data_IF_062394872267
#
_entry.id   IF_062394872267
#
_cell.length_a   1.000
_cell.length_b   1.000
_cell.length_c   1.000
_cell.angle_alpha   90.00
_cell.angle_beta   90.00
_cell.angle_gamma   90.00
#
_symmetry.space_group_name_H-M   'P 1'
#
loop_
_entity.id
_entity.type
_entity.pdbx_description
1 polymer ?
#
# COMPACT_ATOMS: atom_id res chain seq x y z
N UNK A 1 3.94 3.27 -6.32
CA UNK A 1 4.03 1.77 -5.83
C UNK A 1 2.70 1.36 -4.15
N UNK A 2 2.21 -0.08 -4.51
CA UNK A 2 1.74 -0.42 -3.24
C UNK A 2 1.76 -1.69 -2.99
N UNK A 3 1.99 -1.77 -1.57
CA UNK A 3 2.53 -2.69 -0.81
C UNK A 3 1.07 -3.38 -0.06
N UNK A 4 0.50 -5.05 -0.11
CA UNK A 4 -0.59 -5.25 0.58
C UNK A 4 0.08 -6.99 1.18
N UNK A 5 -0.14 -7.15 2.38
CA UNK A 5 -0.19 -8.33 3.20
C UNK A 5 -0.99 -9.04 2.68
N UNK A 6 -1.06 -10.21 2.72
CA UNK A 6 -2.06 -10.50 1.85
C UNK A 6 -2.90 -11.71 2.54
N UNK A 7 -2.45 -11.76 4.25
CA UNK A 7 -3.01 -12.12 5.36
C UNK A 7 -3.86 -11.43 5.96
N UNK A 8 -3.38 -10.00 5.85
CA UNK A 8 -4.36 -9.04 7.13
C UNK A 8 -5.04 -8.32 6.11
N UNK A 9 -4.71 -7.65 5.23
CA UNK A 9 -4.83 -7.28 3.98
C UNK A 9 -4.67 -5.78 4.43
N UNK A 10 -3.42 -5.28 5.22
CA UNK A 10 -2.78 -4.43 5.42
C UNK A 10 -2.45 -3.57 4.24
N UNK A 11 -1.94 -2.44 4.41
CA UNK A 11 -1.74 -1.83 2.77
C UNK A 11 -1.22 -0.48 3.01
N UNK A 12 0.24 -0.62 2.10
CA UNK A 12 0.80 0.89 2.34
C UNK A 12 0.72 1.30 1.13
N UNK A 13 1.35 2.37 0.59
CA UNK A 13 0.97 3.10 -0.33
C UNK A 13 2.32 4.41 -0.50
N UNK A 14 3.18 3.74 -1.17
CA UNK A 14 5.05 4.54 -1.83
C UNK A 14 4.96 5.40 -2.35
N UNK A 15 4.76 6.75 -2.57
CA UNK A 15 4.65 7.42 -3.75
C UNK A 15 5.76 7.59 -4.52
N UNK A 16 5.89 7.52 -5.95
CA UNK A 16 6.96 7.49 -6.46
C UNK A 16 7.08 9.00 -7.63
N UNK A 17 7.90 9.39 -8.18
CA UNK A 17 8.53 10.39 -9.26
C UNK A 17 8.12 10.04 -10.57
N UNK A 18 8.75 8.82 -10.43
CA UNK A 18 8.94 8.03 -11.53
C UNK A 18 9.27 6.45 -11.33
N UNK A 19 8.92 5.56 -12.13
CA UNK A 19 8.83 4.15 -12.09
C UNK A 19 10.10 3.02 -12.25
N UNK A 20 11.39 3.70 -11.67
CA UNK A 20 12.65 3.56 -11.78
C UNK A 20 12.56 2.34 -10.90
N UNK A 21 13.90 1.36 -11.34
CA UNK A 21 14.42 0.55 -10.51
C UNK A 21 14.71 1.20 -9.02
N UNK A 22 15.48 2.26 -9.11
CA UNK A 22 16.11 3.00 -7.85
C UNK A 22 15.39 3.42 -7.20
N UNK A 23 13.76 4.15 -7.17
CA UNK A 23 12.79 4.51 -6.37
C UNK A 23 11.97 3.20 -5.95
N UNK A 24 11.88 2.60 -6.87
CA UNK A 24 11.31 1.09 -6.28
C UNK A 24 11.76 0.62 -5.31
N UNK A 25 13.27 0.44 -5.33
CA UNK A 25 14.00 0.28 -4.19
C UNK A 25 13.98 1.15 -2.62
N UNK A 26 13.88 2.36 -3.30
CA UNK A 26 13.37 3.29 -2.05
C UNK A 26 12.54 2.74 -1.46
N UNK A 27 11.34 2.67 -2.29
CA UNK A 27 10.10 2.81 -1.85
C UNK A 27 9.96 1.06 -0.77
N UNK A 28 10.86 0.20 -1.27
CA UNK A 28 11.41 -1.36 -0.80
C UNK A 28 11.60 -1.06 0.81
N UNK A 29 12.63 -0.21 0.66
CA UNK A 29 13.33 -0.10 1.82
C UNK A 29 12.24 0.85 3.34
N UNK A 30 11.56 1.92 2.48
CA UNK A 30 10.64 2.52 3.45
C UNK A 30 9.48 1.57 3.84
N UNK A 31 9.09 0.75 3.26
CA UNK A 31 7.79 -0.25 3.50
C UNK A 31 8.34 -0.84 4.50
N UNK A 32 9.26 -1.42 4.16
CA UNK A 32 10.05 -2.48 5.36
C UNK A 32 10.34 -1.91 6.66
N UNK A 33 10.56 -0.38 6.92
CA UNK A 33 11.24 0.35 8.00
C UNK A 33 9.61 0.27 8.58
N UNK A 34 9.09 1.04 7.51
CA UNK A 34 7.49 0.74 8.80
C UNK A 34 6.76 0.05 9.12
N UNK A 35 6.60 -1.38 8.26
CA UNK A 35 6.91 -3.06 8.84
C UNK A 35 7.25 -2.85 10.65
N UNK A 36 8.50 -2.74 10.10
CA UNK A 36 9.30 -3.18 11.09
C UNK A 36 8.91 -2.02 12.36
N UNK A 37 8.59 -0.65 12.43
CA UNK A 37 8.40 0.16 13.36
C UNK A 37 7.18 -0.07 13.79
N UNK A 38 6.03 -0.99 12.81
CA UNK A 38 4.57 -1.25 13.36
C UNK A 38 4.74 -2.03 14.15
N UNK A 39 5.25 -3.34 13.82
CA UNK A 39 5.35 -4.48 14.42
C UNK A 39 6.42 -5.37 14.87
N UNK A 40 7.75 -4.78 14.80
CA UNK A 40 8.87 -5.13 14.75
C UNK A 40 9.17 -6.76 13.98
N UNK A 41 8.58 -6.85 12.99
CA UNK A 41 8.41 -7.77 12.15
C UNK A 41 9.10 -7.52 10.57
N UNK A 42 9.79 -8.60 10.20
CA UNK A 42 10.70 -8.71 8.77
C UNK A 42 9.65 -8.97 8.03
N UNK A 43 9.58 -8.28 6.27
CA UNK A 43 8.74 -8.99 5.32
C UNK A 43 10.37 -10.23 4.77
N UNK A 44 9.11 -11.19 4.40
CA UNK A 44 10.34 -12.40 4.28
C UNK A 44 9.85 -12.87 2.64
N UNK A 45 8.63 -12.15 2.49
CA UNK A 45 8.75 -12.90 0.51
C UNK A 45 7.23 -11.52 -0.02
N UNK A 46 8.42 -11.78 -1.25
CA UNK A 46 7.28 -10.63 -2.20
C UNK A 46 6.86 -11.69 -3.17
N UNK A 47 5.58 -10.85 -3.62
CA UNK A 47 5.36 -11.55 -5.07
C UNK A 47 4.70 -10.24 -5.77
N UNK A 48 5.11 -10.60 -7.32
CA UNK A 48 4.77 -8.87 -8.21
C UNK A 48 4.60 -9.53 -9.71
N UNK A 49 4.11 -8.62 -10.20
CA UNK A 49 4.46 -8.84 -11.70
C UNK A 49 5.97 -8.63 -11.86
N UNK A 50 6.23 -9.68 -13.57
CA UNK A 50 7.13 -8.91 -14.03
C UNK A 50 7.63 -7.62 -14.51
N UNK A 51 7.33 -6.56 -13.85
CA UNK A 51 7.61 -5.64 -14.25
C UNK A 51 8.92 -5.04 -13.72
N UNK A 52 9.05 -3.86 -12.60
CA UNK A 52 9.94 -2.73 -12.29
C UNK A 52 10.82 -3.99 -11.32
N UNK A 53 9.54 -4.68 -10.65
CA UNK A 53 10.06 -5.28 -9.40
C UNK A 53 11.23 -6.86 -9.94
N UNK A 54 10.88 -6.45 -11.04
CA UNK A 54 12.44 -7.96 -11.82
C UNK A 54 13.56 -7.34 -12.39
N UNK A 55 13.91 -6.00 -11.63
CA UNK A 55 15.23 -5.54 -11.49
C UNK A 55 16.23 -5.74 -10.93
N UNK A 56 17.54 -6.21 -11.85
CA UNK A 56 18.76 -6.79 -10.67
C UNK A 56 19.10 -6.15 -9.61
N UNK A 57 18.42 -4.63 -8.98
CA UNK A 57 18.54 -3.76 -8.01
C UNK A 57 17.69 -4.57 -6.75
N UNK A 58 16.73 -4.78 -7.71
CA UNK A 58 15.64 -5.18 -6.41
C UNK A 58 15.92 -6.75 -6.24
N UNK A 59 16.09 -7.71 -7.18
CA UNK A 59 16.86 -9.01 -6.71
C UNK A 59 17.61 -9.34 -5.97
N UNK A 60 19.10 -7.92 -5.92
CA UNK A 60 19.89 -8.33 -4.89
C UNK A 60 19.68 -7.77 -3.38
N UNK A 61 18.93 -7.16 -3.70
CA UNK A 61 18.13 -6.72 -2.04
C UNK A 61 17.84 -7.78 -1.54
N UNK A 62 16.49 -8.31 -2.43
CA UNK A 62 15.64 -9.86 -1.55
C UNK A 62 16.89 -10.38 -1.10
N UNK A 63 17.62 -11.18 -2.06
CA UNK A 63 18.68 -11.93 -1.57
C UNK A 63 19.49 -11.60 0.04
N UNK A 64 20.17 -10.09 -0.21
CA UNK A 64 20.84 -9.35 0.35
C UNK A 64 20.18 -9.68 2.25
N UNK A 65 18.72 -9.81 1.79
CA UNK A 65 17.64 -9.90 3.25
C UNK A 65 16.88 -11.23 3.54
N UNK A 66 17.85 -11.88 2.87
CA UNK A 66 17.18 -13.41 3.18
C UNK A 66 16.09 -13.17 2.46
N UNK A 67 15.56 -12.76 1.63
CA UNK A 67 13.71 -12.70 1.20
C UNK A 67 13.73 -13.29 -0.19
N UNK A 68 12.15 -14.63 -0.25
CA UNK A 68 11.99 -14.57 -1.46
C UNK A 68 11.08 -14.36 -1.99
N UNK A 69 11.78 -14.04 -3.37
CA UNK A 69 10.96 -13.22 -4.46
C UNK A 69 10.35 -14.30 -5.07
N UNK A 70 8.89 -14.53 -5.83
CA UNK A 70 7.59 -15.09 -6.42
C UNK A 70 7.44 -13.78 -8.13
N UNK A 71 6.82 -14.18 -9.02
CA UNK A 71 5.97 -13.08 -9.68
C UNK A 71 5.00 -13.63 -10.66
N UNK A 72 4.39 -13.13 -10.82
CA UNK A 72 2.79 -13.97 -11.64
C UNK A 72 3.21 -14.71 -12.96
N UNK A 73 2.84 -15.42 -13.09
CA UNK A 73 2.84 -16.06 -14.48
C UNK A 73 2.52 -15.28 -15.60
N UNK A 74 2.91 -15.38 -16.87
CA UNK A 74 2.99 -14.97 -18.22
C UNK A 74 1.38 -15.19 -18.62
N UNK A 75 0.45 -13.70 -18.36
CA UNK A 75 -0.99 -14.00 -18.64
C UNK A 75 -2.06 -14.36 -17.61
N UNK A 76 -1.20 -14.61 -15.92
CA UNK A 76 -2.45 -15.32 -14.78
C UNK A 76 -2.47 -13.82 -14.26
N UNK A 77 -3.46 -13.25 -14.91
CA UNK A 77 -3.79 -11.41 -14.12
C UNK A 77 -4.25 -12.11 -12.80
N UNK A 78 -5.10 -12.93 -12.42
CA UNK A 78 -5.82 -13.57 -11.61
C UNK A 78 -4.41 -13.86 -9.76
N UNK A 79 -3.20 -13.82 -10.32
CA UNK A 79 -2.09 -14.39 -9.73
C UNK A 79 -1.99 -13.04 -8.94
N UNK A 80 -1.86 -12.05 -9.46
CA UNK A 80 -1.55 -10.01 -8.37
C UNK A 80 -3.07 -9.76 -8.37
N UNK A 81 -3.96 -10.32 -8.27
CA UNK A 81 -5.13 -9.50 -8.06
C UNK A 81 -5.60 -9.02 -6.56
N UNK A 82 -4.60 -9.38 -5.91
CA UNK A 82 -5.00 -9.08 -4.53
C UNK A 82 -4.71 -7.46 -4.75
N UNK A 83 -3.07 -7.19 -5.03
CA UNK A 83 -2.49 -6.20 -5.39
C UNK A 83 -3.43 -5.09 -6.02
N UNK A 84 -4.06 -5.52 -7.29
CA UNK A 84 -4.71 -4.79 -8.57
C UNK A 84 -6.02 -4.24 -7.77
N UNK A 85 -7.06 -5.00 -6.77
CA UNK A 85 -7.84 -4.82 -6.16
C UNK A 85 -7.89 -3.26 -5.20
N UNK A 86 -6.51 -3.85 -4.46
CA UNK A 86 -6.33 -2.99 -3.40
C UNK A 86 -5.72 -1.93 -4.06
N UNK A 87 -5.00 -1.40 -5.31
CA UNK A 87 -4.66 -0.54 -6.06
C UNK A 87 -6.47 0.58 -6.45
N UNK A 88 -7.58 -0.51 -6.99
CA UNK A 88 -8.54 -0.16 -7.60
C UNK A 88 -9.09 0.38 -6.28
N UNK A 89 -9.68 -0.11 -5.19
CA UNK A 89 -10.18 0.16 -3.77
C UNK A 89 -9.38 1.65 -3.46
N UNK A 90 -8.36 1.81 -3.05
CA UNK A 90 -7.75 3.13 -2.72
C UNK A 90 -7.63 3.98 -4.10
N UNK A 91 -7.57 3.77 -4.86
CA UNK A 91 -8.09 5.17 -5.87
C UNK A 91 -9.18 5.25 -6.31
N UNK A 92 -9.99 4.12 -6.05
CA UNK A 92 -11.57 4.81 -6.12
C UNK A 92 -11.82 5.49 -4.80
N UNK A 93 -12.05 5.52 -3.35
CA UNK A 93 -11.95 6.19 -2.61
C UNK A 93 -10.97 7.70 -2.84
N UNK A 94 -9.49 7.71 -3.00
CA UNK A 94 -9.15 8.87 -3.25
C UNK A 94 -9.62 10.06 -4.30
N UNK A 95 -10.40 8.91 -5.38
CA UNK A 95 -11.17 9.91 -6.36
C UNK A 95 -12.50 10.58 -5.55
N UNK A 96 -12.78 9.48 -4.73
CA UNK A 96 -14.27 10.53 -4.38
C UNK A 96 -13.78 11.12 -2.98
N UNK A 97 -13.01 11.07 -2.32
CA UNK A 97 -12.80 12.23 -1.34
C UNK A 97 -12.29 13.58 -2.15
N UNK A 98 -11.57 13.32 -3.56
CA UNK A 98 -10.88 14.48 -3.87
C UNK A 98 -12.23 15.39 -4.69
N UNK A 99 -13.25 14.73 -5.04
CA UNK A 99 -14.32 14.68 -6.17
C UNK A 99 -15.21 15.72 -4.93
N UNK A 100 -15.15 15.24 -3.58
CA UNK A 100 -16.24 15.61 -3.11
C UNK A 100 -16.13 16.89 -2.34
N UNK A 101 -14.34 17.18 -1.63
CA UNK A 101 -13.60 18.36 -1.53
C UNK A 101 -13.76 19.40 -2.63
N UNK A 102 -13.54 19.10 -3.93
CA UNK A 102 -13.40 20.19 -5.40
C UNK A 102 -15.47 20.49 -5.27
N UNK A 103 -16.20 19.70 -4.76
CA UNK A 103 -17.76 19.99 -5.14
C UNK A 103 -18.15 20.96 -3.54
N UNK A 104 -17.42 20.40 -2.67
CA UNK A 104 -17.85 21.85 -1.05
C UNK A 104 -16.85 22.48 -0.54
N UNK A 105 -15.83 22.66 -1.29
CA UNK A 105 -15.06 23.62 -1.51
C UNK A 105 -14.34 24.50 -2.47
N UNK A 106 -14.84 24.61 -3.31
CA UNK A 106 -14.37 24.71 -4.73
C UNK A 106 -13.71 26.21 -5.07
N UNK A 107 -13.74 27.22 -3.62
CA UNK A 107 -13.12 28.34 -3.50
C UNK A 107 -11.71 28.21 -2.83
N UNK A 108 -10.89 26.76 -2.17
CA UNK A 108 -10.35 26.74 -1.59
C UNK A 108 -9.15 26.13 -2.39
N UNK A 109 -9.42 26.07 -3.59
CA UNK A 109 -8.38 25.16 -4.47
C UNK A 109 -8.16 23.43 -4.25
N UNK A 110 -9.68 22.95 -3.78
CA UNK A 110 -9.79 21.95 -3.37
C UNK A 110 -10.38 20.94 -4.72
N UNK A 111 -10.40 21.48 -5.93
CA UNK A 111 -10.36 20.71 -7.22
C UNK A 111 -8.74 20.78 -7.21
N UNK A 112 -7.83 21.26 -7.13
CA UNK A 112 -6.14 21.01 -7.45
C UNK A 112 -5.40 19.38 -7.22
N UNK A 113 -5.63 19.14 -8.65
CA UNK A 113 -4.96 17.51 -8.45
C UNK A 113 -3.53 17.41 -7.97
N UNK A 114 -2.85 18.23 -7.80
CA UNK A 114 -1.36 17.87 -6.59
C UNK A 114 -1.83 17.47 -5.34
N UNK A 115 -3.23 17.63 -5.14
CA UNK A 115 -3.83 16.95 -4.08
C UNK A 115 -3.73 15.24 -3.91
N UNK A 116 -4.06 14.57 -5.48
CA UNK A 116 -3.64 13.09 -5.44
C UNK A 116 -3.32 12.62 -4.65
N UNK A 117 -1.65 12.68 -4.22
CA UNK A 117 -1.05 11.85 -3.24
C UNK A 117 -1.56 12.21 -1.82
N UNK A 118 -2.20 13.19 -1.19
CA UNK A 118 -2.37 13.14 0.32
C UNK A 118 -3.72 12.26 -0.38
N UNK A 119 -4.96 12.53 -1.20
CA UNK A 119 -6.13 11.38 -1.26
C UNK A 119 -5.55 10.23 -1.00
N UNK A 120 -4.33 9.69 -1.75
CA UNK A 120 -4.12 8.58 -1.66
C UNK A 120 -3.43 8.15 -0.61
N UNK A 121 -2.82 9.12 0.32
CA UNK A 121 -2.40 8.39 1.63
C UNK A 121 -3.32 8.34 2.58
N UNK A 122 -4.70 9.44 2.33
CA UNK A 122 -5.63 9.39 3.66
C UNK A 122 -6.69 8.06 3.64
N UNK A 123 -7.03 7.58 1.69
CA UNK A 123 -6.91 6.27 1.51
C UNK A 123 -6.81 4.90 2.00
N UNK A 124 -5.37 5.20 1.70
CA UNK A 124 -4.19 4.05 2.62
C UNK A 124 -4.87 3.87 4.56
N UNK A 125 -4.83 4.85 4.73
CA UNK A 125 -4.64 5.54 6.26
C UNK A 125 -6.60 4.66 6.54
N UNK A 126 -7.18 5.22 6.02
CA UNK A 126 -8.83 4.93 6.35
C UNK A 126 -8.98 3.67 6.11
N UNK A 127 -8.50 2.52 4.73
CA UNK A 127 -8.63 1.60 4.41
C UNK A 127 -8.13 1.20 5.38
N UNK A 128 -6.70 0.90 6.04
CA UNK A 128 -6.06 -0.15 7.29
C UNK A 128 -6.89 0.33 8.80
N UNK A 129 -7.89 1.02 8.47
CA UNK A 129 -8.49 1.42 9.74
C UNK A 129 -10.04 0.94 10.31
N UNK A 130 -10.36 0.67 8.61
CA UNK A 130 -11.99 0.02 8.55
C UNK A 130 -11.94 -0.69 8.81
N UNK A 131 -13.04 -1.75 9.95
CA UNK A 131 -13.41 -2.92 10.25
C UNK A 131 -13.60 -3.76 8.99
N UNK A 132 -13.17 -4.88 9.00
CA UNK A 132 -13.67 -5.91 7.66
C UNK A 132 -14.69 -6.20 8.30
N UNK A 133 -15.87 -6.15 7.53
CA UNK A 133 -17.40 -7.07 8.24
C UNK A 133 -17.51 -8.08 8.29
N UNK A 134 -17.21 -9.37 8.04
CA UNK A 134 -16.73 -10.74 8.13
C UNK A 134 -15.86 -10.58 10.10
N UNK A 135 -15.00 -10.18 9.61
CA UNK A 135 -14.06 -10.42 10.97
C UNK A 135 -13.99 -8.97 12.46
N UNK A 136 -14.65 -8.36 11.65
CA UNK A 136 -14.82 -7.04 12.82
C UNK A 136 -13.49 -6.64 12.72
N UNK A 137 -12.29 -6.95 12.37
CA UNK A 137 -11.05 -6.38 13.07
C UNK A 137 -10.77 -5.84 11.71
N UNK A 138 -9.78 -4.40 12.28
CA UNK A 138 -9.03 -3.67 10.85
C UNK A 138 -7.88 -4.44 10.31
N UNK A 139 -7.81 -4.17 9.20
CA UNK A 139 -6.51 -5.16 8.87
C UNK A 139 -4.89 -4.68 9.61
N UNK A 140 -5.22 -3.67 10.35
CA UNK A 140 -3.52 -3.03 10.74
C UNK A 140 -4.59 -3.73 12.60
N UNK A 141 -5.28 -4.13 13.29
CA UNK A 141 -5.08 -4.75 14.17
C UNK A 141 -5.29 -6.64 13.61
N UNK A 142 -4.86 -6.98 12.74
CA UNK A 142 -4.83 -8.51 12.55
C UNK A 142 -3.45 -8.45 11.94
N UNK A 143 -2.83 -7.41 11.60
CA UNK A 143 -1.01 -7.48 11.43
C UNK A 143 -0.76 -7.31 12.85
N UNK A 144 -0.72 -6.40 13.31
CA UNK A 144 0.02 -6.46 15.13
C UNK A 144 -0.66 -6.75 15.62
N UNK A 145 -1.93 -7.86 15.90
CA UNK A 145 -2.15 -8.56 17.07
C UNK A 145 -2.61 -7.65 18.21
N UNK A 146 -2.87 -5.91 18.08
CA UNK A 146 -2.87 -5.51 18.93
C UNK A 146 -4.65 -4.93 18.65
N UNK A 147 -5.04 -4.32 19.52
CA UNK A 147 -6.56 -3.86 19.84
C UNK A 147 -6.03 -2.24 19.33
N UNK A 148 -6.93 -1.66 18.09
CA UNK A 148 -6.71 -0.19 18.38
C UNK A 148 -7.17 0.50 19.32
N UNK A 149 -6.99 1.24 19.86
CA UNK A 149 -7.76 2.34 20.87
C UNK A 149 -7.96 3.65 20.28
N UNK A 150 -9.21 3.94 20.59
CA UNK A 150 -10.03 5.44 20.17
C UNK A 150 -8.62 6.62 19.58
N UNK A 151 -7.84 6.27 20.45
CA UNK A 151 -6.81 7.85 20.23
C UNK A 151 -6.04 7.24 18.97
N UNK A 152 -5.89 6.62 18.42
CA UNK A 152 -4.99 5.89 17.32
C UNK A 152 -6.11 6.25 15.81
N UNK A 153 -7.30 6.92 16.03
CA UNK A 153 -8.15 7.17 15.21
C UNK A 153 -8.49 8.31 15.20
N UNK A 154 -7.45 9.14 15.93
CA UNK A 154 -8.31 10.72 15.25
C UNK A 154 -6.21 11.27 15.19
#
# INVERSE_FOLDING_TARGET
TIYVDSASGLVRVEMQVLMGAEETLVGKCKFEQWVYDLASVCVKRYHSDNGVYDSELFQEDCIKQDQKQTFSGVGAKHQNAIAERSIQTLSYHARTMMVHAAVHWPSDGADNLHLWPFAMKHAEWLHTRIPNHKTRLTPIEVFTKTKLEHKDLI
#
